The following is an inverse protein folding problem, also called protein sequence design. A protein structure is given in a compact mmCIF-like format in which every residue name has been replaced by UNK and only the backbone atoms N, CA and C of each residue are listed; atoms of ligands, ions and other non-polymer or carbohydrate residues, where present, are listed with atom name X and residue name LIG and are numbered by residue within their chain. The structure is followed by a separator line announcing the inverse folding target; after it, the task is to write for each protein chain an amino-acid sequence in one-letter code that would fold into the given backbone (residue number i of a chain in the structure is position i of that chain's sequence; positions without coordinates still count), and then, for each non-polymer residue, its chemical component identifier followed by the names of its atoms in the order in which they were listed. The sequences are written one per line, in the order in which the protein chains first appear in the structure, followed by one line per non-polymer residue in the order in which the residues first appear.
data_IF_183281343254
#
_entry.id   IF_183281343254
#
_cell.length_a   1.000
_cell.length_b   1.000
_cell.length_c   1.000
_cell.angle_alpha   90.00
_cell.angle_beta   90.00
_cell.angle_gamma   90.00
#
_symmetry.space_group_name_H-M   'P 1'
#
loop_
_entity.id
_entity.type
_entity.pdbx_description
1 polymer ?
#
# COMPACT_ATOMS: atom_id res chain seq x y z
N UNK A 1 -11.70 8.05 -9.70
CA UNK A 1 -10.84 7.20 -8.60
C UNK A 1 -11.43 6.28 -8.86
N UNK A 2 -10.83 4.85 -9.13
CA UNK A 2 -11.26 3.44 -9.23
C UNK A 2 -11.76 3.19 -8.22
N UNK A 3 -12.84 3.02 -8.11
CA UNK A 3 -13.97 2.63 -6.82
C UNK A 3 -13.27 1.26 -5.81
N UNK A 4 -12.47 0.68 -6.62
CA UNK A 4 -11.92 -0.31 -5.96
C UNK A 4 -10.27 0.26 -4.84
N UNK A 5 -9.83 1.15 -5.70
CA UNK A 5 -8.87 1.31 -4.98
C UNK A 5 -9.13 1.78 -3.64
N UNK A 6 -9.92 2.97 -3.88
CA UNK A 6 -10.45 3.81 -2.79
C UNK A 6 -10.85 3.03 -1.29
N UNK A 7 -11.63 1.90 -1.57
CA UNK A 7 -11.93 1.04 -0.88
C UNK A 7 -10.83 0.29 0.24
N UNK A 8 -10.23 -0.41 -0.73
CA UNK A 8 -8.60 -0.87 -0.18
C UNK A 8 -7.79 -0.35 0.44
N UNK A 9 -7.75 1.30 -0.35
CA UNK A 9 -6.88 2.12 0.80
C UNK A 9 -7.68 2.60 2.12
N UNK A 10 -8.69 2.76 2.19
CA UNK A 10 -9.53 2.85 3.36
C UNK A 10 -8.97 1.82 4.53
N UNK A 11 -8.87 0.69 4.13
CA UNK A 11 -8.85 -0.63 4.87
C UNK A 11 -7.17 -1.06 5.05
N UNK A 12 -6.51 -0.76 4.21
CA UNK A 12 -5.20 -1.02 4.13
C UNK A 12 -4.32 -0.82 5.61
N UNK A 13 -4.53 -0.04 6.12
CA UNK A 13 -4.04 0.32 7.69
C UNK A 13 -4.23 -0.66 8.56
N UNK A 14 -5.36 -1.54 8.60
CA UNK A 14 -6.15 -2.22 9.20
C UNK A 14 -5.23 -3.14 10.34
N UNK A 15 -4.98 -3.85 9.23
CA UNK A 15 -3.92 -5.29 9.82
C UNK A 15 -2.56 -6.01 8.08
N UNK A 16 -1.89 -6.29 8.82
CA UNK A 16 -0.49 -6.75 8.10
C UNK A 16 -1.43 -7.67 6.43
N UNK A 17 -2.49 -7.98 6.96
CA UNK A 17 -3.19 -9.04 5.89
C UNK A 17 -3.60 -7.97 4.82
N UNK A 18 -4.55 -7.01 5.27
CA UNK A 18 -5.20 -5.79 4.62
C UNK A 18 -4.01 -5.14 3.92
N UNK A 19 -2.72 -4.97 4.42
CA UNK A 19 -1.90 -4.03 3.51
C UNK A 19 -1.37 -4.86 3.04
N UNK A 20 -0.92 -5.91 2.92
CA UNK A 20 -0.44 -6.68 1.89
C UNK A 20 -1.43 -7.28 0.67
N UNK A 21 -2.66 -7.36 0.88
CA UNK A 21 -3.75 -6.96 -0.26
C UNK A 21 -3.69 -5.66 -0.98
N UNK A 22 -3.34 -4.54 0.09
CA UNK A 22 -3.57 -3.25 -0.55
C UNK A 22 -2.03 -3.33 -1.63
N UNK A 23 -0.95 -3.58 -1.45
CA UNK A 23 -0.02 -3.31 -2.23
C UNK A 23 0.32 -4.40 -3.06
N UNK A 24 -0.07 -5.34 -3.23
CA UNK A 24 -0.41 -6.83 -4.38
C UNK A 24 -1.80 -6.11 -5.48
N UNK A 25 -2.10 -5.35 -4.84
CA UNK A 25 -3.92 -4.94 -6.16
C UNK A 25 -2.73 -3.70 -6.62
N UNK A 26 -2.21 -2.63 -5.70
CA UNK A 26 -1.87 -1.53 -6.70
C UNK A 26 -0.63 -1.44 -7.17
N UNK A 27 -0.35 -3.02 -7.55
CA UNK A 27 1.18 -2.43 -7.86
C UNK A 27 1.16 -2.26 -9.83
N UNK A 28 0.16 -2.60 -9.99
CA UNK A 28 0.69 -2.64 -11.49
C UNK A 28 -1.28 -1.53 -12.48
N UNK A 29 -1.63 -1.12 -11.43
CA UNK A 29 -2.72 -0.50 -11.60
C UNK A 29 -2.86 0.70 -13.26
N UNK A 30 -1.57 1.58 -13.47
CA UNK A 30 -1.61 2.27 -14.31
C UNK A 30 -0.13 1.52 -15.13
N UNK A 31 -0.11 0.54 -15.84
CA UNK A 31 1.03 0.52 -16.51
C UNK A 31 1.19 0.71 -17.48
N UNK A 32 -0.46 0.19 -18.33
CA UNK A 32 -0.45 1.20 -19.63
C UNK A 32 -0.50 3.09 -19.95
N UNK A 33 -0.19 3.58 -18.92
CA UNK A 33 -0.46 5.00 -18.56
C UNK A 33 0.43 5.72 -19.90
N UNK A 34 -0.30 6.54 -20.85
CA UNK A 34 0.61 7.46 -21.46
C UNK A 34 1.43 8.56 -20.83
N UNK A 35 0.90 8.96 -19.95
CA UNK A 35 1.48 9.65 -19.36
C UNK A 35 2.73 9.13 -18.06
N UNK A 36 4.24 9.51 -19.03
CA UNK A 36 4.97 8.60 -18.10
C UNK A 36 5.57 9.41 -16.77
N UNK A 37 5.12 10.28 -16.62
CA UNK A 37 5.98 11.26 -15.57
C UNK A 37 4.75 11.16 -14.18
N UNK A 38 3.58 10.94 -14.33
CA UNK A 38 3.18 10.64 -13.64
C UNK A 38 2.97 9.72 -13.12
N UNK A 39 2.64 8.30 -14.28
CA UNK A 39 3.71 7.08 -13.49
C UNK A 39 4.42 6.73 -13.01
N UNK A 40 5.67 7.17 -13.12
CA UNK A 40 6.86 7.47 -12.56
C UNK A 40 6.63 7.53 -11.34
N UNK A 41 5.93 8.63 -11.02
CA UNK A 41 5.75 9.10 -9.57
C UNK A 41 4.86 7.81 -8.75
N UNK A 42 3.91 7.19 -9.17
CA UNK A 42 3.01 6.50 -8.79
C UNK A 42 3.99 5.40 -8.72
N UNK A 43 5.09 4.29 -9.15
CA UNK A 43 5.84 3.50 -9.04
C UNK A 43 6.55 4.13 -8.13
N UNK A 44 7.10 4.71 -7.72
CA UNK A 44 8.28 5.85 -6.80
C UNK A 44 7.24 5.54 -5.34
N UNK A 45 6.22 6.03 -5.30
CA UNK A 45 5.23 5.94 -4.40
C UNK A 45 4.53 4.23 -4.02
N UNK A 46 4.14 3.16 -5.02
CA UNK A 46 4.24 2.45 -4.59
C UNK A 46 5.01 1.39 -4.47
N UNK A 47 6.22 1.91 -4.19
CA UNK A 47 7.82 1.26 -4.14
C UNK A 47 7.67 1.34 -2.58
N UNK A 48 7.26 2.39 -2.05
CA UNK A 48 7.51 2.99 -0.63
C UNK A 48 6.34 2.11 0.22
N UNK A 49 5.22 1.87 -0.62
CA UNK A 49 4.23 1.09 0.11
C UNK A 49 4.72 -0.51 0.41
N UNK A 50 5.39 -0.78 -0.54
CA UNK A 50 6.39 -2.17 -1.07
C UNK A 50 7.28 -2.89 0.25
N UNK A 51 7.90 -1.39 0.25
CA UNK A 51 8.97 -1.56 1.41
C UNK A 51 8.29 -1.85 2.89
N UNK A 52 7.09 -0.79 3.16
CA UNK A 52 6.39 -1.42 4.83
C UNK A 52 5.92 -2.80 4.51
N UNK A 53 5.69 -2.98 3.63
CA UNK A 53 4.86 -4.62 2.81
C UNK A 53 5.93 -5.44 3.47
N UNK A 54 6.52 -5.34 2.63
CA UNK A 54 7.85 -6.49 2.90
C UNK A 54 8.86 -6.30 4.65
N UNK A 55 8.95 -5.39 4.59
CA UNK A 55 9.55 -5.60 6.19
C UNK A 55 8.53 -5.97 7.03
N UNK A 56 7.08 -5.78 7.09
CA UNK A 56 6.06 -6.37 8.09
C UNK A 56 5.63 -7.45 7.94
N UNK A 57 5.38 -8.22 6.97
CA UNK A 57 5.76 -9.82 6.27
C UNK A 57 6.21 -10.40 6.77
N UNK A 58 7.93 -10.00 6.65
CA UNK A 58 9.04 -11.04 6.97
C UNK A 58 8.61 -10.91 8.87
N UNK A 59 8.60 -9.99 9.42
CA UNK A 59 8.45 -9.79 10.83
C UNK A 59 7.15 -10.93 11.10
N UNK A 60 6.07 -10.53 10.61
CA UNK A 60 4.75 -11.58 10.97
C UNK A 60 4.85 -13.27 10.84
N UNK A 61 5.55 -13.06 9.32
CA UNK A 61 6.46 -14.70 9.10
C UNK A 61 7.35 -14.91 10.11
N UNK A 62 8.26 -14.32 10.25
CA UNK A 62 9.16 -14.72 11.60
C UNK A 62 8.66 -14.94 13.05
N UNK A 63 7.38 -14.46 13.36
CA UNK A 63 6.17 -14.84 14.60
C UNK A 63 5.75 -16.06 14.08
N UNK A 64 5.88 -16.51 12.97
CA UNK A 64 4.90 -17.38 13.28
C UNK A 64 3.57 -17.36 12.33
N UNK A 65 3.41 -16.34 11.57
CA UNK A 65 2.34 -15.85 11.17
C UNK A 65 1.04 -15.85 11.92
N UNK A 66 0.96 -15.54 13.15
CA UNK A 66 -0.01 -15.31 14.13
C UNK A 66 -1.50 -14.75 13.80
N UNK A 67 -2.00 -14.94 13.89
CA UNK A 67 -3.69 -14.85 13.96
C UNK A 67 -4.14 -13.55 14.72
N UNK A 68 -3.14 -13.35 15.86
CA UNK A 68 -3.45 -11.77 16.99
C UNK A 68 -2.19 -11.23 16.57
N UNK A 69 -2.03 -10.55 15.70
CA UNK A 69 -1.10 -9.67 15.41
C UNK A 69 -1.07 -8.47 15.42
N UNK A 70 -2.34 -7.66 16.06
CA UNK A 70 -2.85 -6.73 15.59
C UNK A 70 -2.01 -5.42 16.63
N UNK A 71 -1.52 -6.08 17.47
CA UNK A 71 -0.60 -4.99 18.75
C UNK A 71 0.21 -4.36 18.66
N UNK A 72 1.38 -6.13 17.44
CA UNK A 72 2.08 -5.56 17.31
C UNK A 72 2.69 -4.61 15.61
N UNK A 73 1.33 -4.92 14.56
CA UNK A 73 0.72 -4.61 13.20
C UNK A 73 0.98 -2.48 13.94
N UNK A 74 -0.23 -2.45 14.84
CA UNK A 74 -0.72 -1.33 15.51
C UNK A 74 0.63 -0.46 16.01
N UNK A 75 1.51 -0.70 16.80
CA UNK A 75 3.02 0.00 17.27
C UNK A 75 3.89 0.13 16.70
N UNK A 76 4.22 -0.48 15.55
CA UNK A 76 5.23 -0.97 13.97
C UNK A 76 5.12 -0.23 13.14
N UNK A 77 4.02 -0.51 12.79
CA UNK A 77 4.25 -0.44 11.33
C UNK A 77 2.80 0.43 10.62
N UNK A 78 1.87 0.65 11.56
CA UNK A 78 0.36 1.30 11.02
C UNK A 78 0.79 2.69 10.58
N UNK A 79 1.44 3.10 11.28
CA UNK A 79 1.70 5.29 11.07
C UNK A 79 2.47 5.12 10.08
N UNK A 80 3.47 4.13 9.41
CA UNK A 80 4.03 4.53 7.94
C UNK A 80 3.76 3.86 7.34
N UNK A 81 2.65 2.53 7.09
CA UNK A 81 1.41 2.10 6.40
C UNK A 81 0.35 3.23 5.60
N UNK A 82 0.11 3.92 7.07
CA UNK A 82 -0.81 4.92 6.64
C UNK A 82 -0.39 6.30 5.84
N UNK A 83 0.84 6.91 6.31
CA UNK A 83 1.49 7.37 5.17
C UNK A 83 2.35 7.24 3.70
N UNK A 84 2.61 5.70 3.96
CA UNK A 84 2.53 5.41 2.40
C UNK A 84 1.80 5.46 1.32
N UNK A 85 0.09 4.97 2.10
CA UNK A 85 -1.02 5.03 1.43
C UNK A 85 -1.60 5.75 1.13
N UNK A 86 -1.56 7.21 1.65
CA UNK A 86 -1.54 8.47 1.59
C UNK A 86 -0.76 9.01 0.68
N UNK A 87 0.60 8.74 0.27
CA UNK A 87 1.39 9.24 -0.78
C UNK A 87 0.87 8.68 -1.58
N UNK A 88 0.82 7.46 -2.00
CA UNK A 88 0.51 6.83 -3.06
C UNK A 88 -1.22 6.78 -3.72
N UNK A 89 -2.50 7.43 -2.52
CA UNK A 89 -3.61 7.79 -3.14
C UNK A 89 -2.99 9.19 -4.09
N UNK A 90 -3.06 9.93 -3.32
CA UNK A 90 -2.07 11.57 -4.42
C UNK A 90 -1.66 11.06 -5.47
N UNK A 91 -0.39 10.08 -5.88
CA UNK A 91 0.06 9.69 -7.13
C UNK A 91 -1.04 9.53 -7.93
N UNK A 92 -1.57 8.36 -7.45
CA UNK A 92 -2.98 7.70 -8.15
C UNK A 92 -3.79 8.84 -8.51
N UNK A 93 -4.29 10.14 -7.59
CA UNK A 93 -4.97 10.65 -8.26
C UNK A 93 -4.64 11.60 -9.52
N UNK A 94 -3.18 11.65 -9.42
CA UNK A 94 -2.58 12.53 -10.91
C UNK A 94 -3.23 11.63 -11.65
N UNK A 95 -2.72 10.52 -11.95
CA UNK A 95 -3.36 9.78 -13.00
C UNK A 95 -5.05 9.09 -13.68
N UNK A 96 -5.54 9.32 -11.93
CA UNK A 96 -7.07 9.44 -12.79
C UNK A 96 -7.65 10.50 -13.13
N UNK A 97 -7.14 11.88 -13.00
CA UNK A 97 -7.90 12.97 -13.55
C UNK A 97 -7.37 13.29 -14.93
N UNK A 98 -7.21 12.62 -15.61
CA UNK A 98 -6.56 13.02 -16.84
C UNK A 98 -7.42 12.00 -17.69
#
# INVERSE_FOLDING_TARGET
MNHEFGAFALKATEDVVAFAKFAQQSENLFGDSPDKDALKRYQSAWFEVEVVNAVALADWEADGRPVSWGDKWRKLYQSSAAEAVAVLEVAAANLFSR
#
